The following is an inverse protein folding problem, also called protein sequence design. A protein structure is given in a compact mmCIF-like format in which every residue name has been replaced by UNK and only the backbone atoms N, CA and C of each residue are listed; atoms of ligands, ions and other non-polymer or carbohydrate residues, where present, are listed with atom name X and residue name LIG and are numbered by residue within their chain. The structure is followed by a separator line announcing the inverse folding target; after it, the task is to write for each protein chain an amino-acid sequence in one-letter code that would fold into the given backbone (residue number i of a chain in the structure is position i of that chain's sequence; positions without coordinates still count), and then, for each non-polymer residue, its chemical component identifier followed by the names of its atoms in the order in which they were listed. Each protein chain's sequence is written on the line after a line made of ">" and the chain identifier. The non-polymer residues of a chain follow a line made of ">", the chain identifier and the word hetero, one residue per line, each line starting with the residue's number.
data_IF_806619582817
#
_entry.id   IF_806619582817
#
_cell.length_a   1.000
_cell.length_b   1.000
_cell.length_c   1.000
_cell.angle_alpha   90.00
_cell.angle_beta   90.00
_cell.angle_gamma   90.00
#
_symmetry.space_group_name_H-M   'P 1'
#
loop_
_entity.id
_entity.type
_entity.pdbx_description
1 polymer ?
#
# COMPACT_ATOMS: atom_id res chain seq x y z
N UNK A 1 -15.06 42.85 0.69
CA UNK A 1 -13.84 42.30 -0.15
C UNK A 1 -12.78 42.69 0.76
N UNK A 2 -11.61 41.44 0.88
CA UNK A 2 -9.89 41.54 0.22
C UNK A 2 -9.88 39.38 0.68
N UNK A 3 -9.80 39.81 -0.74
CA UNK A 3 -8.34 38.58 -0.94
C UNK A 3 -7.26 38.78 -1.57
N UNK A 4 -6.43 38.21 -0.11
CA UNK A 4 -4.89 38.51 -0.76
C UNK A 4 -4.40 37.42 -1.26
N UNK A 5 -4.12 37.23 -2.38
CA UNK A 5 -3.32 35.67 -2.15
C UNK A 5 -2.02 36.10 -3.48
N UNK A 6 -1.13 35.15 -3.43
CA UNK A 6 0.56 35.24 -4.29
C UNK A 6 1.39 36.12 -3.56
N UNK A 7 2.70 35.54 -3.21
CA UNK A 7 3.25 35.14 -4.44
C UNK A 7 3.77 33.87 -4.59
N UNK A 8 3.76 33.25 -6.22
CA UNK A 8 4.72 33.14 -6.95
C UNK A 8 6.36 33.17 -6.86
N UNK A 9 7.00 32.29 -7.70
CA UNK A 9 8.30 31.77 -8.08
C UNK A 9 8.79 29.80 -7.07
N UNK A 10 9.20 28.80 -7.77
CA UNK A 10 10.04 28.61 -9.00
C UNK A 10 9.53 27.77 -9.54
N UNK A 11 10.65 27.18 -11.18
CA UNK A 11 10.31 25.89 -11.96
C UNK A 11 11.33 25.10 -11.73
N UNK A 12 11.20 23.92 -12.24
CA UNK A 12 12.29 22.94 -12.21
C UNK A 12 11.72 21.64 -13.51
N UNK A 13 11.89 22.10 -15.08
CA UNK A 13 12.57 21.27 -15.52
C UNK A 13 12.30 19.56 -15.53
N UNK A 14 11.79 18.99 -16.46
CA UNK A 14 12.14 18.02 -17.32
C UNK A 14 13.23 16.90 -16.47
N UNK A 15 12.36 15.91 -16.23
CA UNK A 15 13.41 14.06 -16.38
C UNK A 15 12.07 13.42 -16.11
N UNK A 16 12.14 12.44 -17.58
CA UNK A 16 11.91 11.38 -17.80
C UNK A 16 10.75 10.49 -17.39
N UNK A 17 9.98 9.37 -17.89
CA UNK A 17 8.74 8.98 -17.63
C UNK A 17 8.94 8.30 -16.66
N UNK A 18 7.96 8.06 -15.57
CA UNK A 18 7.77 7.06 -14.55
C UNK A 18 6.00 6.47 -14.38
N UNK A 19 6.12 5.53 -14.78
CA UNK A 19 4.93 4.33 -14.46
C UNK A 19 4.28 4.82 -13.24
N UNK A 20 3.20 4.82 -13.04
CA UNK A 20 2.62 5.78 -12.24
C UNK A 20 2.23 4.64 -10.79
N UNK A 21 3.17 4.28 -10.10
CA UNK A 21 3.25 3.72 -8.76
C UNK A 21 2.34 4.49 -7.43
N UNK A 22 1.49 4.07 -7.01
CA UNK A 22 0.60 4.65 -6.05
C UNK A 22 1.09 3.52 -4.48
N UNK A 23 1.34 5.23 -3.83
CA UNK A 23 2.13 4.19 -2.79
C UNK A 23 0.42 4.67 -1.88
N UNK A 24 0.04 3.27 -1.21
CA UNK A 24 -1.14 3.63 -0.16
C UNK A 24 -0.88 3.88 1.65
N UNK A 25 -1.10 5.34 1.90
CA UNK A 25 -0.96 5.08 3.47
C UNK A 25 -2.47 5.00 4.16
N UNK A 26 -2.16 4.43 5.37
CA UNK A 26 -3.36 4.22 5.98
C UNK A 26 -3.02 4.48 7.70
N UNK A 27 -3.38 6.05 8.00
CA UNK A 27 -3.63 6.16 9.88
C UNK A 27 -5.24 6.18 10.11
N UNK A 28 -5.62 5.54 11.45
CA UNK A 28 -6.63 5.62 11.65
C UNK A 28 -7.15 7.29 11.49
N UNK A 29 -8.26 7.34 10.43
CA UNK A 29 -8.62 8.49 9.85
C UNK A 29 -8.41 8.47 8.43
N UNK A 30 -9.72 8.39 7.44
CA UNK A 30 -9.67 8.74 6.19
C UNK A 30 -9.16 9.87 5.74
N UNK A 31 -8.01 10.17 5.05
CA UNK A 31 -7.51 11.06 4.17
C UNK A 31 -7.19 10.24 2.85
N UNK A 32 -8.06 9.94 1.84
CA UNK A 32 -7.73 10.70 0.41
C UNK A 32 -7.00 11.76 0.40
N UNK A 33 -6.00 12.28 0.45
CA UNK A 33 -5.37 13.30 0.02
C UNK A 33 -4.28 12.97 -0.99
N UNK A 34 -3.93 13.12 -1.90
CA UNK A 34 -4.35 14.13 -2.55
C UNK A 34 -5.03 13.13 -3.63
N UNK A 35 -6.46 14.25 -3.82
CA UNK A 35 -7.34 13.79 -5.16
C UNK A 35 -6.50 14.46 -6.00
N UNK A 36 -6.90 14.18 -7.51
CA UNK A 36 -7.09 14.20 -8.67
C UNK A 36 -6.05 13.78 -9.58
N UNK A 37 -5.55 12.71 -9.76
CA UNK A 37 -4.94 12.30 -11.37
C UNK A 37 -6.45 11.74 -11.80
N UNK A 38 -6.92 11.82 -12.84
CA UNK A 38 -8.56 11.16 -13.03
C UNK A 38 -8.09 9.78 -13.22
N UNK A 39 -7.94 8.94 -11.92
CA UNK A 39 -7.76 7.10 -12.26
C UNK A 39 -9.09 6.75 -12.71
N UNK A 40 -9.27 6.02 -13.71
CA UNK A 40 -10.06 5.19 -14.46
C UNK A 40 -11.14 4.59 -13.25
N UNK A 41 -12.29 5.04 -13.37
CA UNK A 41 -13.73 3.68 -13.09
C UNK A 41 -12.72 2.20 -12.54
N UNK A 42 -11.97 1.53 -13.43
CA UNK A 42 -11.34 -0.09 -12.84
C UNK A 42 -10.55 0.78 -11.92
N UNK A 43 -9.29 1.46 -11.81
CA UNK A 43 -8.16 1.60 -10.72
C UNK A 43 -9.19 2.18 -9.79
N UNK A 44 -9.82 2.98 -9.48
CA UNK A 44 -11.09 3.25 -8.44
C UNK A 44 -11.25 1.97 -7.63
N UNK A 45 -11.91 1.39 -8.18
CA UNK A 45 -12.16 -0.23 -7.99
C UNK A 45 -11.24 -1.54 -8.14
N UNK A 46 -10.06 -1.19 -8.17
CA UNK A 46 -9.07 -2.08 -7.88
C UNK A 46 -8.02 -1.52 -6.79
N UNK A 47 -7.96 -0.26 -6.50
CA UNK A 47 -7.91 0.48 -5.04
C UNK A 47 -8.98 0.06 -3.96
N UNK A 48 -9.72 0.30 -4.57
CA UNK A 48 -10.72 -0.13 -3.10
C UNK A 48 -11.00 -1.52 -2.68
N UNK A 49 -10.65 -2.26 -3.68
CA UNK A 49 -10.33 -3.83 -3.54
C UNK A 49 -9.12 -4.11 -3.10
N UNK A 50 -7.77 -3.86 -3.36
CA UNK A 50 -6.96 -3.88 -2.61
C UNK A 50 -7.18 -3.27 -0.79
N UNK A 51 -7.43 -1.75 -0.51
CA UNK A 51 -7.80 -1.44 0.44
C UNK A 51 -8.53 -2.38 1.40
N UNK A 52 -9.61 -2.88 0.36
CA UNK A 52 -10.34 -3.64 1.48
C UNK A 52 -9.69 -5.22 2.04
N UNK A 53 -8.65 -5.68 0.95
CA UNK A 53 -8.33 -6.95 1.07
C UNK A 53 -7.44 -6.46 2.28
N UNK A 54 -5.91 -5.36 2.12
CA UNK A 54 -5.31 -4.69 3.34
C UNK A 54 -5.79 -4.54 4.47
N UNK A 55 -7.12 -4.16 4.82
CA UNK A 55 -7.85 -4.45 6.09
C UNK A 55 -8.06 -5.24 6.96
N UNK A 56 -8.54 -6.43 5.50
CA UNK A 56 -9.51 -7.66 6.66
C UNK A 56 -7.86 -8.22 6.92
N UNK A 57 -6.89 -8.19 6.74
CA UNK A 57 -5.39 -8.67 6.60
C UNK A 57 -5.02 -8.29 8.09
N UNK A 58 -4.67 -6.38 8.06
CA UNK A 58 -4.35 -6.00 8.97
C UNK A 58 -4.92 -5.85 9.79
N UNK A 59 -6.24 -5.92 10.40
CA UNK A 59 -7.24 -6.25 11.36
C UNK A 59 -6.55 -7.83 12.27
N UNK A 60 -6.21 -9.00 11.19
CA UNK A 60 -5.74 -9.78 11.82
C UNK A 60 -4.28 -10.09 12.06
N UNK A 61 -3.33 -8.87 11.29
CA UNK A 61 -2.13 -8.92 11.38
C UNK A 61 -1.92 -8.38 12.73
N UNK A 62 -2.76 -7.17 13.39
CA UNK A 62 -2.69 -6.32 14.55
C UNK A 62 -2.93 -7.59 15.50
N UNK A 63 -3.89 -8.80 15.38
CA UNK A 63 -4.26 -9.46 16.61
C UNK A 63 -3.12 -10.24 17.15
N UNK A 64 -2.15 -10.74 15.64
CA UNK A 64 -1.67 -12.09 15.87
C UNK A 64 0.01 -11.51 16.01
N UNK A 65 0.19 -11.10 15.55
CA UNK A 65 1.26 -10.14 15.45
C UNK A 65 2.09 -9.04 16.19
N UNK A 66 2.19 -9.21 17.96
CA UNK A 66 2.61 -7.89 18.36
C UNK A 66 3.94 -7.02 17.84
N UNK A 67 4.14 -5.70 17.93
CA UNK A 67 4.87 -5.14 17.33
C UNK A 67 4.98 -4.47 15.70
N UNK A 68 3.66 -5.00 15.29
CA UNK A 68 3.19 -4.09 14.10
C UNK A 68 2.80 -3.18 13.96
N UNK A 69 3.45 -2.01 13.30
CA UNK A 69 3.32 -0.32 13.73
C UNK A 69 2.20 -0.04 12.73
N UNK A 70 2.07 -0.22 11.68
CA UNK A 70 1.10 -0.23 9.85
C UNK A 70 1.59 -1.12 9.02
N UNK A 71 0.23 -1.10 7.92
CA UNK A 71 0.80 -1.69 7.18
C UNK A 71 0.27 -0.74 5.95
N UNK A 72 1.21 -0.94 4.63
CA UNK A 72 0.89 0.27 3.58
C UNK A 72 1.14 -0.68 2.89
N UNK A 73 1.10 -0.26 1.00
CA UNK A 73 0.43 -0.80 0.33
C UNK A 73 1.37 -0.15 -1.39
N UNK A 74 1.90 -0.76 -2.60
CA UNK A 74 2.27 -0.65 -3.64
C UNK A 74 1.75 -1.09 -4.79
N UNK A 75 1.14 -0.53 -5.22
CA UNK A 75 0.43 -0.81 -6.66
C UNK A 75 0.86 -0.33 -7.92
N UNK A 76 0.84 -1.07 -8.45
CA UNK A 76 1.69 0.22 -10.28
C UNK A 76 0.46 -0.51 -10.77
N UNK A 77 -0.33 -0.04 -11.12
CA UNK A 77 -1.79 -0.31 -11.79
C UNK A 77 -2.01 -0.91 -13.25
N UNK A 78 -0.47 -0.55 -13.91
CA UNK A 78 -0.44 -1.09 -15.30
C UNK A 78 0.21 -2.40 -15.28
N UNK A 79 0.81 -2.92 -14.22
CA UNK A 79 0.87 -4.45 -14.18
C UNK A 79 0.40 -4.90 -13.07
N UNK A 80 -0.63 -4.37 -12.50
CA UNK A 80 -1.61 -5.08 -11.72
C UNK A 80 -2.51 -6.10 -12.44
N UNK A 81 -2.24 -7.41 -11.67
CA UNK A 81 -2.49 -7.66 -10.31
C UNK A 81 -0.79 -8.13 -10.30
N UNK A 82 0.42 -8.36 -11.23
CA UNK A 82 1.72 -9.02 -10.59
C UNK A 82 2.24 -7.73 -9.64
N UNK A 83 1.72 -6.19 -10.03
CA UNK A 83 2.69 -5.35 -9.10
C UNK A 83 2.12 -4.84 -7.87
N UNK A 84 1.29 -5.45 -7.57
CA UNK A 84 0.99 -5.50 -5.81
C UNK A 84 1.67 -6.19 -5.07
N UNK A 85 1.99 -4.83 -4.06
CA UNK A 85 2.71 -5.42 -2.89
C UNK A 85 2.70 -4.68 -1.72
N UNK A 86 2.67 -5.63 -0.71
CA UNK A 86 2.33 -4.96 0.90
C UNK A 86 3.07 -4.81 2.00
N UNK A 87 3.25 -3.96 2.29
CA UNK A 87 4.63 -4.14 3.41
C UNK A 87 3.84 -4.03 4.87
N UNK A 88 4.30 -4.85 5.85
CA UNK A 88 3.93 -4.38 7.28
C UNK A 88 5.27 -4.20 7.35
N UNK A 89 5.11 -2.65 8.46
CA UNK A 89 5.91 -1.69 9.07
C UNK A 89 6.23 -2.47 10.20
N UNK A 90 7.21 -2.75 10.47
CA UNK A 90 7.47 -3.18 12.13
C UNK A 90 8.29 -2.27 13.00
N UNK A 91 8.10 -1.88 14.04
CA UNK A 91 8.91 -0.74 14.95
C UNK A 91 9.90 -1.42 15.25
N UNK A 92 10.47 -2.25 15.04
CA UNK A 92 11.70 -3.20 15.95
C UNK A 92 12.12 -4.29 15.10
N UNK A 93 13.29 -4.19 14.51
CA UNK A 93 14.03 -5.56 14.15
C UNK A 93 13.83 -6.67 14.90
N UNK A 94 13.82 -7.21 16.10
CA UNK A 94 13.49 -7.84 16.89
C UNK A 94 11.63 -8.72 16.78
N UNK A 95 10.70 -7.99 16.76
CA UNK A 95 9.22 -8.26 16.27
C UNK A 95 9.22 -8.32 14.73
N UNK A 96 10.37 -7.67 13.95
CA UNK A 96 10.51 -8.43 12.36
C UNK A 96 10.88 -9.75 12.39
N UNK A 97 12.09 -10.14 12.88
CA UNK A 97 12.75 -11.37 13.05
C UNK A 97 11.44 -12.59 13.95
N UNK A 98 10.77 -12.34 15.02
CA UNK A 98 9.50 -12.71 15.95
C UNK A 98 8.64 -13.42 14.54
N UNK A 99 8.25 -12.14 13.39
CA UNK A 99 7.08 -12.11 12.66
C UNK A 99 7.81 -13.03 11.52
N UNK A 100 9.10 -13.22 11.00
CA UNK A 100 9.85 -13.98 9.69
C UNK A 100 8.51 -15.10 9.53
N UNK A 101 8.75 -16.16 10.79
CA UNK A 101 7.92 -17.28 10.26
C UNK A 101 6.94 -17.22 9.65
N UNK A 102 6.24 -16.21 10.08
CA UNK A 102 4.41 -16.08 10.03
C UNK A 102 4.43 -15.16 8.54
N UNK A 103 5.46 -14.83 8.04
CA UNK A 103 5.64 -14.26 6.13
C UNK A 103 4.90 -14.79 5.41
N UNK A 104 5.00 -16.45 5.65
CA UNK A 104 4.80 -17.32 4.79
C UNK A 104 3.48 -17.43 4.70
N UNK A 105 2.93 -17.35 6.22
CA UNK A 105 1.47 -17.39 6.36
C UNK A 105 0.60 -16.36 6.22
N UNK A 106 0.98 -15.18 5.64
CA UNK A 106 0.35 -13.94 5.64
C UNK A 106 0.53 -13.62 4.07
N UNK A 107 1.47 -14.14 3.36
CA UNK A 107 1.56 -13.82 1.59
C UNK A 107 0.44 -15.44 1.63
N UNK A 108 0.30 -16.30 1.77
CA UNK A 108 -1.07 -17.71 1.72
C UNK A 108 -2.66 -16.87 2.10
N UNK A 109 -2.36 -16.23 3.24
CA UNK A 109 -3.98 -15.34 3.44
C UNK A 109 -4.23 -14.08 2.85
N UNK A 110 -2.82 -13.05 2.33
CA UNK A 110 -3.19 -12.35 1.22
C UNK A 110 -3.34 -12.69 -0.41
N UNK A 111 -3.12 -13.92 -0.64
CA UNK A 111 -3.14 -14.81 -2.06
C UNK A 111 -4.60 -15.39 -1.89
N UNK A 112 -5.40 -15.66 -0.50
CA UNK A 112 -6.36 -16.43 -0.59
C UNK A 112 -7.55 -15.19 -0.68
N UNK A 113 -6.81 -14.11 0.13
CA UNK A 113 -8.01 -13.15 0.08
C UNK A 113 -8.23 -12.22 -1.31
N UNK A 114 -7.47 -11.57 -1.89
CA UNK A 114 -7.43 -11.52 -3.31
C UNK A 114 -7.74 -12.13 -4.16
N UNK A 115 -7.56 -13.59 -3.97
CA UNK A 115 -8.25 -14.27 -5.14
C UNK A 115 -9.86 -14.43 -5.04
N UNK A 116 -10.31 -14.24 -3.14
CA UNK A 116 -11.66 -14.28 -2.80
C UNK A 116 -12.61 -12.99 -3.69
N UNK A 117 -11.64 -11.84 -3.59
CA UNK A 117 -11.95 -11.12 -4.72
C UNK A 117 -11.79 -11.32 -6.22
N UNK A 118 -11.87 -12.62 -6.81
CA UNK A 118 -11.33 -12.03 -8.13
C UNK A 118 -10.16 -12.24 -8.84
N UNK A 119 -9.38 -11.88 -8.01
CA UNK A 119 -7.81 -11.40 -8.41
C UNK A 119 -6.78 -12.89 -7.74
N UNK A 120 -6.06 -13.27 -9.33
CA UNK A 120 -4.94 -14.24 -8.79
C UNK A 120 -3.63 -13.53 -8.92
N UNK A 121 -2.90 -14.10 -7.32
CA UNK A 121 -1.69 -13.90 -7.55
C UNK A 121 -0.50 -14.72 -7.67
N UNK A 122 0.01 -14.67 -8.47
CA UNK A 122 1.07 -15.23 -9.52
C UNK A 122 1.72 -15.74 -8.53
N UNK A 123 2.66 -14.78 -8.19
CA UNK A 123 3.63 -15.02 -7.36
C UNK A 123 3.47 -14.70 -5.79
N UNK A 124 2.85 -15.84 -5.29
CA UNK A 124 2.58 -15.30 -3.77
C UNK A 124 3.78 -14.55 -2.74
N UNK A 125 4.86 -14.72 -3.02
CA UNK A 125 5.84 -14.51 -2.02
C UNK A 125 6.56 -12.82 -2.88
N UNK A 126 5.74 -12.41 -3.92
CA UNK A 126 6.45 -11.14 -4.29
C UNK A 126 5.51 -9.83 -3.75
N UNK A 127 4.32 -10.60 -3.07
CA UNK A 127 3.02 -9.74 -3.03
C UNK A 127 2.69 -9.39 -1.52
N UNK A 128 3.76 -9.70 -0.60
CA UNK A 128 4.09 -9.44 1.03
C UNK A 128 5.13 -9.82 1.60
N UNK A 129 5.71 -8.59 2.10
CA UNK A 129 7.06 -8.29 2.67
C UNK A 129 6.79 -7.96 3.91
N UNK A 130 7.99 -7.88 5.03
CA UNK A 130 8.14 -7.22 6.23
C UNK A 130 9.44 -6.48 5.92
N UNK A 131 9.14 -5.27 6.24
CA UNK A 131 9.82 -4.19 6.30
C UNK A 131 10.21 -3.04 7.63
N UNK A 132 10.82 -2.70 7.76
CA UNK A 132 11.18 -1.80 8.89
C UNK A 132 10.73 0.04 8.10
N UNK A 133 10.85 -0.61 7.28
CA UNK A 133 11.13 0.80 6.37
C UNK A 133 9.48 1.25 6.08
N UNK A 134 9.01 2.56 6.28
CA UNK A 134 7.91 3.71 6.66
C UNK A 134 7.84 3.66 4.73
N UNK A 135 6.87 3.85 4.33
CA UNK A 135 6.15 4.25 3.14
C UNK A 135 6.87 5.56 2.32
N UNK A 136 7.63 6.23 3.06
CA UNK A 136 8.25 7.89 2.95
C UNK A 136 9.75 7.17 2.95
N UNK A 137 10.39 5.93 2.91
CA UNK A 137 11.75 5.57 2.60
C UNK A 137 11.89 4.90 1.41
#
# INVERSE_FOLDING_TARGET
>A
MSWNYQPDILPTSFTNGLLGIIRGYRHTGFKFGNLMKKLSKVQQKQQALVLTVADAIEEQARAEIPGMVQCWFDVEYHLFPGSLLLCFQFEDQATLDAAKPDLLKWQKRLSAAMLKKGVILKDMRKHLTFTLEGPED
#
